data_IF_514746805950
#
_entry.id   IF_514746805950
#
_cell.length_a   1.000
_cell.length_b   1.000
_cell.length_c   1.000
_cell.angle_alpha   90.00
_cell.angle_beta   90.00
_cell.angle_gamma   90.00
#
_symmetry.space_group_name_H-M   'P 1'
#
loop_
_entity.id
_entity.type
_entity.pdbx_description
1 polymer ?
#
# COMPACT_ATOMS: atom_id res chain seq x y z
N UNK A 1 -59.03 -10.55 17.25
CA UNK A 1 -57.91 -10.80 16.89
C UNK A 1 -56.75 -10.07 15.67
N UNK A 2 -55.51 -9.54 16.14
CA UNK A 2 -54.65 -8.81 15.11
C UNK A 2 -54.03 -9.93 14.50
N UNK A 3 -53.27 -9.57 13.05
CA UNK A 3 -52.77 -9.87 12.44
C UNK A 3 -51.91 -8.70 11.56
N UNK A 4 -51.18 -8.47 11.55
CA UNK A 4 -50.78 -7.24 10.72
C UNK A 4 -49.80 -7.80 9.80
N UNK A 5 -49.49 -7.70 8.73
CA UNK A 5 -48.59 -8.21 7.59
C UNK A 5 -47.39 -7.10 7.50
N UNK A 6 -46.72 -7.35 7.78
CA UNK A 6 -44.44 -6.77 8.19
C UNK A 6 -44.12 -7.33 6.85
N UNK A 7 -43.56 -6.59 5.80
CA UNK A 7 -43.05 -7.20 4.34
C UNK A 7 -41.97 -7.61 4.93
N UNK A 8 -41.35 -7.93 3.30
CA UNK A 8 -39.70 -7.82 3.74
C UNK A 8 -39.59 -7.72 1.65
N UNK A 9 -38.82 -6.34 1.52
CA UNK A 9 -38.28 -6.49 -0.03
C UNK A 9 -37.00 -6.22 0.44
N UNK A 10 -36.21 -7.62 0.29
CA UNK A 10 -35.23 -7.86 0.32
C UNK A 10 -34.07 -6.99 -1.27
N UNK A 11 -34.03 -5.48 -1.22
CA UNK A 11 -32.90 -5.29 -1.82
C UNK A 11 -31.51 -6.04 -1.35
N UNK A 12 -31.18 -6.86 -2.27
CA UNK A 12 -29.86 -7.65 -2.71
C UNK A 12 -28.97 -6.86 -2.90
N UNK A 13 -28.43 -5.91 -1.74
CA UNK A 13 -27.30 -5.04 -2.16
C UNK A 13 -25.76 -6.21 -2.70
N UNK A 14 -25.84 -5.93 -3.83
CA UNK A 14 -24.51 -6.66 -3.62
C UNK A 14 -23.38 -5.73 -3.36
N UNK A 15 -22.57 -5.92 -2.34
CA UNK A 15 -21.48 -5.45 -1.79
C UNK A 15 -20.38 -5.27 -3.35
N UNK A 16 -20.23 -4.20 -3.68
CA UNK A 16 -19.38 -4.06 -4.62
C UNK A 16 -18.09 -3.82 -4.20
N UNK A 17 -17.12 -4.96 -3.31
CA UNK A 17 -15.61 -5.00 -2.89
C UNK A 17 -15.06 -4.13 -4.28
N UNK A 18 -14.57 -3.26 -3.94
CA UNK A 18 -13.64 -2.32 -4.65
C UNK A 18 -12.17 -3.63 -5.23
N UNK A 19 -12.71 -3.40 -6.61
CA UNK A 19 -11.03 -3.97 -7.00
C UNK A 19 -10.36 -3.25 -7.01
N UNK A 20 -9.37 -2.38 -6.18
CA UNK A 20 -8.12 -1.93 -6.58
C UNK A 20 -7.76 -2.67 -6.67
N UNK A 21 -7.34 -2.98 -8.37
CA UNK A 21 -6.40 -3.26 -9.09
C UNK A 21 -5.92 -2.62 -9.27
N UNK A 22 -4.42 -2.51 -9.01
CA UNK A 22 -3.17 -1.64 -8.91
C UNK A 22 -2.78 -2.39 -10.49
N UNK A 23 -2.07 -1.40 -11.66
CA UNK A 23 -1.54 -1.73 -13.09
C UNK A 23 -0.63 -2.94 -13.25
N UNK A 24 0.06 -3.30 -12.38
CA UNK A 24 0.94 -4.63 -11.81
C UNK A 24 0.29 -5.62 -11.77
N UNK A 25 -0.75 -6.14 -11.52
CA UNK A 25 -1.14 -7.47 -10.16
C UNK A 25 -0.74 -7.03 -9.13
N UNK A 26 -0.57 -5.67 -8.33
CA UNK A 26 -0.18 -5.26 -7.12
C UNK A 26 -1.24 -5.09 -6.74
N UNK A 27 -1.73 -5.35 -4.90
CA UNK A 27 -2.88 -4.74 -5.00
C UNK A 27 -2.09 -4.36 -3.24
N UNK A 28 -2.66 -2.93 -3.05
CA UNK A 28 -2.11 -2.47 -1.66
C UNK A 28 -3.40 -2.35 -0.68
N UNK A 29 -3.54 -2.69 0.70
CA UNK A 29 -4.20 -2.63 1.90
C UNK A 29 -4.38 -1.48 2.23
N UNK A 30 -5.34 -1.44 3.31
CA UNK A 30 -6.00 0.06 3.32
C UNK A 30 -4.58 0.53 4.47
N UNK A 31 -4.04 1.97 4.22
CA UNK A 31 -2.83 2.42 5.05
C UNK A 31 -1.33 2.20 4.08
N UNK A 32 -1.48 1.03 3.17
CA UNK A 32 -0.70 0.62 2.03
C UNK A 32 0.82 0.41 2.39
N UNK A 33 1.39 0.06 3.71
CA UNK A 33 2.30 -0.58 4.23
C UNK A 33 2.24 -1.92 3.91
N UNK A 34 0.92 -2.30 3.58
CA UNK A 34 1.01 -3.98 2.78
C UNK A 34 0.54 -4.15 1.49
N UNK A 35 0.78 -5.54 1.12
CA UNK A 35 0.13 -5.42 -0.77
C UNK A 35 0.43 -6.53 -0.51
N UNK A 36 -0.48 -7.14 -1.75
CA UNK A 36 -0.77 -8.52 -2.26
C UNK A 36 -0.22 -8.51 -3.74
N UNK A 37 1.01 -9.37 -3.98
CA UNK A 37 1.78 -9.55 -5.23
C UNK A 37 1.80 -11.21 -5.86
N UNK A 38 1.15 -11.43 -7.35
CA UNK A 38 2.05 -12.98 -6.95
C UNK A 38 1.05 -14.25 -6.40
N UNK A 39 0.78 -14.20 -5.06
CA UNK A 39 -0.14 -14.22 -4.82
C UNK A 39 0.30 -14.77 -3.58
N UNK A 40 1.16 -14.20 -3.00
CA UNK A 40 1.53 -13.34 -1.71
C UNK A 40 1.66 -12.03 -1.01
N UNK A 41 1.33 -11.30 0.13
CA UNK A 41 1.28 -10.63 1.32
C UNK A 41 3.34 -10.46 1.10
N UNK A 42 3.16 -8.99 1.08
CA UNK A 42 4.55 -8.51 1.80
C UNK A 42 4.31 -7.22 2.42
N UNK A 43 5.13 -6.50 3.03
CA UNK A 43 5.68 -5.48 3.53
C UNK A 43 6.21 -4.50 3.19
N UNK A 44 6.01 -3.45 3.80
CA UNK A 44 7.45 -2.56 3.44
C UNK A 44 7.76 -1.99 4.54
N UNK A 45 9.29 -2.10 4.85
CA UNK A 45 10.03 -2.18 6.20
C UNK A 45 10.46 -0.25 5.92
N UNK A 46 10.67 -0.11 7.62
CA UNK A 46 11.59 0.89 7.41
C UNK A 46 12.68 1.10 7.18
N UNK A 47 13.09 0.27 6.79
CA UNK A 47 14.93 0.03 6.52
C UNK A 47 14.95 0.51 4.80
N UNK A 48 15.82 1.38 4.84
CA UNK A 48 15.93 2.14 3.72
C UNK A 48 16.94 1.26 3.00
N UNK A 49 16.79 1.38 1.23
CA UNK A 49 18.09 0.76 0.47
C UNK A 49 18.49 1.76 -0.36
N UNK A 50 20.06 1.73 -0.33
CA UNK A 50 21.17 2.86 -1.11
C UNK A 50 20.57 2.48 -2.85
N UNK A 51 20.44 3.66 -3.45
CA UNK A 51 20.29 4.08 -4.55
C UNK A 51 21.12 2.88 -5.69
N UNK A 52 22.20 3.46 -5.83
CA UNK A 52 23.00 2.30 -6.63
C UNK A 52 23.39 0.87 -6.27
N UNK A 53 22.49 0.23 -5.24
CA UNK A 53 22.01 -1.40 -4.96
C UNK A 53 20.92 -1.38 -6.07
N UNK A 54 20.16 -0.93 -6.48
CA UNK A 54 19.03 -0.97 -7.70
C UNK A 54 19.54 -1.05 -9.17
N UNK A 55 18.95 -2.44 -9.21
CA UNK A 55 19.16 -2.80 -10.49
C UNK A 55 18.10 -3.21 -11.44
N UNK A 56 17.39 -3.16 -11.48
CA UNK A 56 15.80 -3.34 -12.00
C UNK A 56 14.70 -3.26 -11.67
N UNK A 57 13.35 -3.26 -12.47
CA UNK A 57 11.98 -3.01 -12.08
C UNK A 57 11.26 -4.34 -12.77
N UNK A 58 10.92 -4.75 -11.03
CA UNK A 58 10.27 -6.01 -11.09
C UNK A 58 8.73 -5.86 -11.76
N UNK A 59 7.82 -4.77 -10.74
CA UNK A 59 6.63 -4.25 -11.28
C UNK A 59 6.66 -2.92 -11.44
N UNK A 60 5.76 -1.95 -12.07
CA UNK A 60 5.55 -0.91 -12.45
C UNK A 60 4.51 -0.31 -11.63
N UNK A 61 4.73 0.55 -11.39
CA UNK A 61 3.13 1.30 -10.52
C UNK A 61 3.75 2.74 -10.19
N UNK A 62 2.61 3.40 -9.89
CA UNK A 62 2.32 4.95 -9.17
C UNK A 62 1.27 5.29 -8.35
N UNK A 63 1.24 5.24 -7.28
CA UNK A 63 0.15 5.24 -6.53
C UNK A 63 0.65 6.95 -5.34
N UNK A 64 -0.78 7.25 -4.77
CA UNK A 64 -0.70 8.33 -4.37
C UNK A 64 -1.28 8.41 -3.13
N UNK A 65 -0.85 7.93 -2.46
CA UNK A 65 -1.89 7.46 -0.69
C UNK A 65 -2.10 8.15 0.06
N UNK A 66 -2.80 9.08 0.25
CA UNK A 66 -3.40 10.02 1.35
C UNK A 66 -2.98 9.70 2.68
N UNK A 67 -1.86 10.19 3.08
CA UNK A 67 -1.45 10.12 4.66
C UNK A 67 -2.12 10.81 5.31
N UNK A 68 -2.25 12.52 5.72
CA UNK A 68 -2.26 12.90 6.52
C UNK A 68 -4.00 13.71 5.89
N UNK A 69 -5.26 14.37 6.33
CA UNK A 69 -5.93 15.05 5.73
C UNK A 69 -6.40 16.20 6.73
N UNK A 70 -6.47 17.21 6.67
CA UNK A 70 -6.38 18.51 7.25
C UNK A 70 -7.46 19.29 6.65
N UNK A 71 -8.97 19.26 6.68
CA UNK A 71 -9.80 20.04 6.34
C UNK A 71 -10.37 19.17 4.77
N UNK A 72 -9.55 20.30 4.03
CA UNK A 72 -9.79 20.50 2.42
C UNK A 72 -7.96 20.51 2.04
N UNK A 73 -7.29 19.65 2.95
CA UNK A 73 -5.82 19.69 2.53
C UNK A 73 -5.32 18.35 2.69
N UNK A 74 -4.89 17.66 1.45
CA UNK A 74 -4.27 16.51 1.69
C UNK A 74 -2.81 16.50 1.43
N UNK A 75 -2.26 15.40 2.41
CA UNK A 75 -1.01 15.09 2.05
C UNK A 75 -1.11 13.71 1.78
N UNK A 76 0.05 13.54 0.28
CA UNK A 76 0.19 12.49 -0.12
C UNK A 76 1.54 12.04 -0.20
N UNK A 77 2.26 10.95 -0.11
CA UNK A 77 3.25 10.11 -0.20
C UNK A 77 3.23 9.74 -1.78
N UNK A 78 3.73 9.85 -2.48
CA UNK A 78 4.80 8.55 -3.77
C UNK A 78 4.90 7.51 -3.49
N UNK A 79 4.41 6.70 -4.05
CA UNK A 79 4.49 5.33 -4.37
C UNK A 79 5.05 4.85 -5.66
N UNK A 80 6.29 4.18 -5.91
CA UNK A 80 6.53 3.62 -7.05
C UNK A 80 7.17 2.59 -7.21
N UNK A 81 6.81 1.67 -8.33
CA UNK A 81 7.30 0.50 -8.52
C UNK A 81 7.62 -0.40 -7.59
N UNK A 82 8.38 -1.43 -7.91
CA UNK A 82 9.01 -2.49 -7.10
C UNK A 82 10.10 -3.09 -7.52
N UNK A 83 10.98 -2.76 -7.34
CA UNK A 83 12.45 -2.87 -7.60
C UNK A 83 13.23 -4.30 -7.44
N UNK A 84 14.44 -4.35 -8.12
CA UNK A 84 15.24 -5.57 -7.55
C UNK A 84 16.70 -4.96 -7.43
N UNK A 85 17.08 -5.29 -6.16
CA UNK A 85 18.59 -5.07 -5.72
C UNK A 85 19.95 -6.04 -6.20
N UNK A 86 20.90 -5.51 -6.12
CA UNK A 86 22.01 -6.63 -6.04
C UNK A 86 22.28 -7.46 -5.42
N UNK A 87 21.43 -7.63 -3.85
CA UNK A 87 21.33 -8.73 -3.04
C UNK A 87 20.03 -9.89 -3.46
N UNK A 88 19.51 -9.50 -4.52
CA UNK A 88 18.44 -10.33 -5.06
C UNK A 88 16.92 -9.87 -3.92
N UNK A 89 17.00 -8.86 -2.92
CA UNK A 89 15.87 -8.51 -2.17
C UNK A 89 15.44 -7.77 -3.19
N UNK A 90 13.51 -7.24 -2.65
CA UNK A 90 13.19 -6.39 -3.56
C UNK A 90 12.92 -4.92 -2.41
N UNK A 91 12.97 -3.86 -3.18
CA UNK A 91 12.72 -2.25 -2.98
C UNK A 91 11.47 -1.82 -3.23
N UNK A 92 10.80 -0.80 -2.94
CA UNK A 92 10.05 -0.33 -3.48
C UNK A 92 10.32 1.43 -2.94
N UNK A 93 9.59 1.95 -4.07
CA UNK A 93 10.04 3.73 -4.17
C UNK A 93 9.26 4.27 -3.38
N UNK A 94 9.48 5.01 -2.26
CA UNK A 94 8.86 5.90 -1.44
C UNK A 94 9.77 7.34 -1.43
N UNK A 95 8.95 8.47 -1.90
CA UNK A 95 9.17 9.81 -1.88
C UNK A 95 10.87 10.05 -1.79
N UNK A 96 10.73 9.55 -3.54
CA UNK A 96 12.43 9.76 -3.79
C UNK A 96 13.04 8.78 -2.89
N UNK A 97 13.00 7.98 -1.91
CA UNK A 97 14.24 6.86 -1.36
C UNK A 97 13.61 5.68 -1.99
N UNK A 98 13.96 4.89 -1.60
CA UNK A 98 14.01 2.98 -1.76
C UNK A 98 14.08 2.60 -0.22
N UNK A 99 12.95 1.57 -0.37
CA UNK A 99 12.89 0.79 1.05
C UNK A 99 12.69 -0.63 0.75
N UNK A 100 12.99 -1.52 1.99
CA UNK A 100 13.49 -2.67 1.65
C UNK A 100 11.63 -3.65 1.79
N UNK A 101 11.50 -4.24 0.89
CA UNK A 101 10.10 -5.27 0.88
C UNK A 101 10.41 -6.66 1.51
N UNK A 102 10.15 -6.98 2.08
CA UNK A 102 9.73 -8.67 2.31
C UNK A 102 8.81 -9.12 2.38
N UNK A 103 8.71 -10.78 2.36
CA UNK A 103 6.90 -10.99 2.89
C UNK A 103 6.74 -10.33 4.32
N UNK A 104 5.53 -10.60 4.32
CA UNK A 104 4.42 -9.99 5.66
C UNK A 104 4.71 -10.35 6.91
N UNK A 105 4.79 -11.88 7.13
CA UNK A 105 5.53 -12.53 8.07
C UNK A 105 6.80 -12.27 8.64
N UNK A 106 7.78 -11.86 7.72
CA UNK A 106 9.14 -11.59 8.02
C UNK A 106 9.77 -10.11 9.08
N UNK A 107 8.51 -9.07 8.19
CA UNK A 107 8.23 -7.61 9.22
C UNK A 107 7.23 -7.65 9.85
N UNK A 108 7.96 -7.46 11.66
CA UNK A 108 6.81 -7.11 12.63
C UNK A 108 6.09 -5.38 11.99
N UNK A 109 4.97 -5.60 12.57
CA UNK A 109 3.98 -4.32 12.19
C UNK A 109 4.93 -2.97 12.95
N UNK A 110 5.45 -2.80 13.82
CA UNK A 110 6.56 -1.73 14.64
C UNK A 110 8.03 -1.66 13.60
N UNK A 111 8.11 -2.13 12.60
CA UNK A 111 9.21 -2.32 11.49
C UNK A 111 8.73 -2.08 10.28
N UNK A 112 7.10 -1.59 10.13
CA UNK A 112 6.80 -1.31 9.11
C UNK A 112 6.75 0.18 8.83
N UNK A 113 7.10 0.33 7.58
CA UNK A 113 7.31 2.06 7.06
C UNK A 113 6.30 3.23 7.97
N UNK A 114 6.73 4.36 8.38
CA UNK A 114 5.59 5.32 8.58
C UNK A 114 5.64 6.47 7.32
N UNK A 115 4.77 6.59 6.72
CA UNK A 115 4.78 7.26 5.95
C UNK A 115 4.69 8.71 6.08
N UNK A 116 4.08 9.26 7.13
CA UNK A 116 4.20 10.67 7.79
C UNK A 116 5.25 10.96 8.20
N UNK A 117 5.81 10.02 8.61
CA UNK A 117 7.84 10.39 9.33
C UNK A 117 8.25 10.39 8.10
N UNK A 118 8.03 9.79 6.82
CA UNK A 118 9.29 10.01 5.54
C UNK A 118 8.27 11.27 5.14
N UNK A 119 7.63 11.77 4.83
CA UNK A 119 6.90 13.01 4.43
C UNK A 119 7.77 14.12 4.83
N UNK A 120 7.48 14.05 6.73
CA UNK A 120 8.10 15.29 7.28
C UNK A 120 9.62 15.78 6.94
N UNK A 121 10.55 14.33 7.13
CA UNK A 121 11.70 14.29 6.80
C UNK A 121 11.96 14.97 4.89
N UNK A 122 11.12 15.14 4.19
CA UNK A 122 11.23 15.49 2.67
C UNK A 122 11.31 16.84 2.95
N UNK A 123 10.61 17.24 4.01
CA UNK A 123 10.23 18.77 3.68
C UNK A 123 11.72 19.80 4.65
N UNK A 124 12.23 18.95 5.61
CA UNK A 124 13.26 19.92 5.70
C UNK A 124 14.54 20.06 5.10
#
# INVERSE_FOLDING_TARGET
MKKKVFGLLALGSIMLTACSSSSAGLSFDEGYQTFHYKGKDYAVSKQEVAEDSIRGTEAKFMEWPVVKEEGSVKETVSLNNLYTTSNKEWAIGVQGGYYKVDLEDNIAESDRIDYQVVLDQADE
#
